data_IF_720634750123
#
_entry.id   IF_720634750123
#
_cell.length_a   1.000
_cell.length_b   1.000
_cell.length_c   1.000
_cell.angle_alpha   90.00
_cell.angle_beta   90.00
_cell.angle_gamma   90.00
#
_symmetry.space_group_name_H-M   'P 1'
#
loop_
_entity.id
_entity.type
_entity.pdbx_description
1 polymer ?
#
# COMPACT_ATOMS: atom_id res chain seq x y z
N UNK A 1 1.30 7.87 8.57
CA UNK A 1 1.87 7.00 7.51
C UNK A 1 2.54 7.68 6.20
N UNK A 2 2.61 8.60 5.45
CA UNK A 2 3.38 8.71 4.04
C UNK A 2 4.88 8.43 3.82
N UNK A 3 5.60 8.21 5.12
CA UNK A 3 6.78 7.69 4.75
C UNK A 3 7.08 6.41 4.28
N UNK A 4 6.27 5.56 5.08
CA UNK A 4 5.96 4.09 5.20
C UNK A 4 4.62 3.76 4.04
N UNK A 5 4.05 4.61 3.06
CA UNK A 5 3.63 4.08 1.93
C UNK A 5 4.52 4.70 0.55
N UNK A 6 5.53 5.79 0.80
CA UNK A 6 6.50 5.96 0.05
C UNK A 6 7.59 4.63 0.06
N UNK A 7 7.93 4.33 1.24
CA UNK A 7 8.96 3.39 1.13
C UNK A 7 8.25 1.95 0.25
N UNK A 8 6.79 1.78 0.85
CA UNK A 8 6.35 0.44 0.50
C UNK A 8 5.92 0.66 -1.30
N UNK A 9 6.12 1.49 -2.15
CA UNK A 9 5.53 1.86 -3.32
C UNK A 9 7.23 1.93 -4.12
N UNK A 10 8.27 2.12 -3.38
CA UNK A 10 9.87 2.00 -3.52
C UNK A 10 10.20 0.76 -3.68
N UNK A 11 9.67 -0.27 -2.84
CA UNK A 11 9.64 -1.53 -2.45
C UNK A 11 8.99 -2.57 -3.46
N UNK A 12 7.77 -2.08 -3.83
CA UNK A 12 7.39 -2.85 -4.57
C UNK A 12 7.06 -2.72 -6.50
N UNK A 13 8.32 -1.20 -6.59
CA UNK A 13 8.59 -0.97 -7.92
C UNK A 13 9.91 -1.02 -8.09
N UNK A 14 11.04 -2.19 -7.19
CA UNK A 14 11.88 -1.96 -7.34
C UNK A 14 13.09 -0.28 -7.35
N UNK A 15 12.47 0.14 -6.71
CA UNK A 15 13.02 2.15 -5.76
C UNK A 15 13.05 2.54 -7.06
N UNK A 16 11.80 2.28 -7.71
CA UNK A 16 11.67 3.54 -8.99
C UNK A 16 10.55 4.47 -8.44
N UNK A 17 11.58 5.70 -7.84
CA UNK A 17 10.82 7.15 -7.57
C UNK A 17 9.89 6.91 -6.26
N UNK A 18 10.18 8.71 -5.49
CA UNK A 18 9.57 8.76 -4.35
C UNK A 18 7.89 9.25 -4.46
N UNK A 19 7.76 10.12 -3.47
CA UNK A 19 6.21 10.51 -3.18
C UNK A 19 4.80 9.32 -4.07
N UNK A 20 5.29 7.97 -3.36
CA UNK A 20 3.79 7.17 -3.54
C UNK A 20 3.33 7.53 -2.73
N UNK A 21 1.70 7.37 -2.88
CA UNK A 21 0.60 7.61 -2.57
C UNK A 21 -0.67 6.78 -2.28
N UNK A 22 -1.46 6.71 -1.18
CA UNK A 22 -2.34 5.71 -1.56
C UNK A 22 -3.20 6.17 -1.73
N UNK A 23 -4.35 5.64 -2.82
CA UNK A 23 -5.10 6.00 -3.40
C UNK A 23 -6.38 5.00 -3.53
N UNK A 24 -6.37 3.73 -3.09
CA UNK A 24 -7.22 2.96 -2.94
C UNK A 24 -7.01 2.00 -1.66
N UNK A 25 -8.09 1.33 -0.85
CA UNK A 25 -7.98 0.58 -0.02
C UNK A 25 -8.82 -0.17 -0.33
N UNK A 26 -9.17 -2.04 -0.64
CA UNK A 26 -10.28 -2.66 -0.56
C UNK A 26 -9.62 -4.10 0.27
N UNK A 27 -10.60 -5.38 0.19
CA UNK A 27 -10.63 -6.26 1.31
C UNK A 27 -8.76 -7.01 0.72
N UNK A 28 -8.85 -6.55 -0.44
CA UNK A 28 -7.43 -7.56 -1.21
C UNK A 28 -6.08 -6.66 -1.18
N UNK A 29 -6.53 -5.52 -0.35
CA UNK A 29 -4.94 -4.69 -0.73
C UNK A 29 -4.81 -3.30 -1.02
N UNK A 30 -4.45 -2.42 -1.20
CA UNK A 30 -4.14 -1.51 -1.22
C UNK A 30 -3.34 -0.88 -2.73
N UNK A 31 -3.97 0.35 -3.31
CA UNK A 31 -3.54 0.95 -4.63
C UNK A 31 -2.32 2.04 -3.95
N UNK A 32 -1.14 2.07 -4.23
CA UNK A 32 -0.44 3.03 -4.76
C UNK A 32 -0.33 3.62 -6.05
N UNK A 33 -0.25 5.31 -6.16
CA UNK A 33 -0.32 5.64 -7.46
C UNK A 33 1.59 7.15 -6.89
N UNK A 34 1.82 7.06 -8.13
CA UNK A 34 2.92 8.07 -8.35
C UNK A 34 2.88 8.62 -9.80
N UNK A 35 2.38 9.71 -9.91
CA UNK A 35 1.97 10.06 -11.18
C UNK A 35 1.32 9.73 -11.77
N UNK A 36 1.73 8.76 -13.33
CA UNK A 36 1.06 8.09 -14.28
C UNK A 36 1.12 6.26 -13.50
N UNK A 37 2.38 6.01 -12.62
CA UNK A 37 2.46 4.86 -12.24
C UNK A 37 1.79 4.56 -10.97
N UNK A 38 1.29 3.20 -11.28
CA UNK A 38 0.30 2.19 -10.46
C UNK A 38 1.61 0.83 -9.54
N UNK A 39 1.07 1.11 -8.00
CA UNK A 39 1.29 -0.08 -7.62
C UNK A 39 0.59 -0.52 -6.63
N UNK A 40 0.16 -2.14 -6.81
CA UNK A 40 -0.63 -2.57 -5.58
C UNK A 40 0.59 -3.39 -4.36
N UNK A 41 -0.24 -3.26 -3.60
CA UNK A 41 0.20 -3.88 -2.17
C UNK A 41 -0.86 -4.72 -2.19
N UNK A 42 -0.68 -6.57 -2.08
CA UNK A 42 -1.78 -7.22 -1.69
C UNK A 42 -1.34 -7.52 -0.36
N UNK A 43 -2.26 -8.26 0.40
CA UNK A 43 -2.46 -8.47 1.82
C UNK A 43 -2.37 -10.28 1.58
N UNK A 44 -2.04 -10.66 2.22
CA UNK A 44 -2.11 -12.00 2.50
C UNK A 44 -2.87 -13.02 2.41
N UNK A 45 -4.32 -12.55 2.45
CA UNK A 45 -6.22 -13.19 2.45
C UNK A 45 -6.84 -11.50 2.83
N UNK A 46 -7.84 -12.13 1.97
CA UNK A 46 -8.80 -10.65 2.23
C UNK A 46 -9.48 -10.26 3.09
N UNK A 47 -9.25 -9.48 3.85
CA UNK A 47 -10.10 -8.46 4.87
C UNK A 47 -11.46 -8.57 5.04
N UNK A 48 -12.16 -9.46 6.09
CA UNK A 48 -13.46 -9.11 5.94
C UNK A 48 -14.17 -7.67 6.67
N UNK A 49 -13.60 -7.06 7.37
CA UNK A 49 -13.76 -5.32 7.80
C UNK A 49 -12.87 -4.85 7.45
N UNK A 50 -13.04 -3.47 7.57
CA UNK A 50 -12.69 -1.92 7.13
C UNK A 50 -10.89 -1.93 8.44
N UNK A 51 -11.43 -2.51 9.50
CA UNK A 51 -10.59 -2.51 10.61
C UNK A 51 -9.58 -3.74 9.96
N UNK A 52 -10.11 -5.05 10.00
CA UNK A 52 -9.10 -5.49 9.67
C UNK A 52 -8.07 -5.01 8.62
N UNK A 53 -8.67 -4.86 7.42
CA UNK A 53 -7.96 -4.25 6.30
C UNK A 53 -6.50 -3.06 6.74
N UNK A 54 -7.30 -1.99 7.59
CA UNK A 54 -6.51 -0.89 8.03
C UNK A 54 -5.43 -1.70 8.42
N UNK A 55 -5.52 -2.62 9.94
CA UNK A 55 -4.60 -3.41 10.18
C UNK A 55 -3.57 -4.29 9.57
N UNK A 56 -3.86 -4.98 8.35
CA UNK A 56 -3.11 -5.77 7.73
C UNK A 56 -2.44 -4.38 6.88
N UNK A 57 -3.05 -3.30 6.16
CA UNK A 57 -2.27 -2.27 5.55
C UNK A 57 -1.18 -1.78 6.37
N UNK A 58 -1.44 -1.62 7.75
CA UNK A 58 -0.26 -0.86 8.61
C UNK A 58 0.90 -2.10 9.02
N UNK A 59 0.43 -3.37 9.35
CA UNK A 59 1.57 -4.46 9.06
C UNK A 59 2.06 -4.91 7.69
N UNK A 60 1.72 -4.41 6.41
CA UNK A 60 1.91 -4.55 5.15
C UNK A 60 2.81 -3.71 5.07
N UNK A 61 2.84 -2.04 5.59
CA UNK A 61 3.65 -1.09 5.54
C UNK A 61 4.63 -0.55 6.20
N UNK A 62 5.08 -1.87 7.47
CA UNK A 62 5.96 -1.82 8.59
C UNK A 62 5.72 -0.70 9.92
N UNK A 63 4.51 -0.14 9.97
CA UNK A 63 4.41 1.10 10.51
C UNK A 63 2.97 0.68 11.82
#
# INVERSE_FOLDING_TARGET
HAAAIDAAGRGLTRGRGAGWRLTGLDPEGADLRRAGAVARLDFAAPQPTPEAARAALLAALGA
#
